data_IF_788224525258
#
_entry.id   IF_788224525258
#
_cell.length_a   1.000
_cell.length_b   1.000
_cell.length_c   1.000
_cell.angle_alpha   90.00
_cell.angle_beta   90.00
_cell.angle_gamma   90.00
#
_symmetry.space_group_name_H-M   'P 1'
#
loop_
_entity.id
_entity.type
_entity.pdbx_description
1 polymer ?
#
# COMPACT_ATOMS: atom_id res chain seq x y z
N UNK A 1 5.84 -12.92 10.26
CA UNK A 1 4.66 -12.67 9.43
C UNK A 1 4.29 -13.52 8.98
N UNK A 2 3.01 -14.37 9.17
CA UNK A 2 2.39 -15.24 7.86
C UNK A 2 1.68 -14.11 7.22
N UNK A 3 1.68 -14.74 5.78
CA UNK A 3 1.08 -14.11 4.49
C UNK A 3 -0.22 -13.49 4.69
N UNK A 4 -1.10 -14.82 5.67
CA UNK A 4 -2.76 -14.39 5.24
C UNK A 4 -3.03 -13.30 6.47
N UNK A 5 -1.78 -13.95 7.88
CA UNK A 5 -2.44 -12.08 8.81
C UNK A 5 -1.93 -10.59 7.97
N UNK A 6 -0.36 -10.63 7.04
CA UNK A 6 -0.61 -9.53 6.80
C UNK A 6 -1.50 -8.99 5.96
N UNK A 7 -2.06 -9.92 4.99
CA UNK A 7 -3.24 -9.55 3.99
C UNK A 7 -4.49 -9.65 4.89
N UNK A 8 -4.78 -10.34 5.99
CA UNK A 8 -5.76 -9.69 6.96
C UNK A 8 -5.58 -8.10 7.65
N UNK A 9 -4.40 -7.46 8.29
CA UNK A 9 -4.09 -6.62 8.59
C UNK A 9 -4.09 -5.67 7.55
N UNK A 10 -3.77 -5.59 6.14
CA UNK A 10 -4.33 -5.03 4.95
C UNK A 10 -5.45 -4.17 5.07
N UNK A 11 -6.72 -5.14 4.77
CA UNK A 11 -7.78 -5.27 5.42
C UNK A 11 -8.69 -4.03 6.13
N UNK A 12 -7.61 -4.63 6.99
CA UNK A 12 -8.44 -4.32 8.59
C UNK A 12 -7.92 -2.83 8.34
N UNK A 13 -6.81 -2.37 8.27
CA UNK A 13 -6.09 -0.89 7.94
C UNK A 13 -7.05 -0.39 7.17
N UNK A 14 -7.58 -0.64 5.79
CA UNK A 14 -8.33 0.30 5.22
C UNK A 14 -10.01 0.16 5.07
N UNK A 15 -10.50 -0.89 6.24
CA UNK A 15 -11.88 -0.56 6.64
C UNK A 15 -11.35 0.28 8.35
N UNK A 16 -10.73 0.40 9.12
CA UNK A 16 -10.57 1.00 9.87
C UNK A 16 -10.38 2.91 9.54
N UNK A 17 -9.52 3.03 7.85
CA UNK A 17 -9.32 4.03 7.53
C UNK A 17 -10.79 4.77 7.22
N UNK A 18 -11.68 3.74 6.71
CA UNK A 18 -13.47 4.12 6.35
C UNK A 18 -13.60 4.88 7.53
N UNK A 19 -14.10 3.88 8.05
CA UNK A 19 -14.68 4.35 9.92
C UNK A 19 -14.22 5.79 9.94
N UNK A 20 -12.66 5.80 10.12
CA UNK A 20 -12.23 7.64 10.11
C UNK A 20 -12.62 8.34 9.71
N UNK A 21 -12.81 7.98 8.47
CA UNK A 21 -13.10 8.80 7.12
C UNK A 21 -14.59 9.52 7.56
N UNK A 22 -15.39 8.59 7.95
CA UNK A 22 -16.76 8.60 7.88
C UNK A 22 -17.35 9.81 9.66
N UNK A 23 -15.89 9.10 10.53
CA UNK A 23 -16.17 10.20 12.08
C UNK A 23 -15.11 11.62 11.71
N UNK A 24 -14.49 11.46 10.53
CA UNK A 24 -14.01 13.60 10.12
C UNK A 24 -12.80 13.20 10.80
N UNK A 25 -11.87 11.84 11.29
CA UNK A 25 -11.02 11.39 11.92
C UNK A 25 -9.65 11.49 10.85
N UNK A 26 -9.38 12.87 9.87
CA UNK A 26 -8.89 13.34 8.74
C UNK A 26 -7.60 12.60 8.88
N UNK A 27 -6.74 13.13 9.59
CA UNK A 27 -5.34 12.96 9.24
C UNK A 27 -5.15 11.29 10.18
N UNK A 28 -5.91 10.89 10.91
CA UNK A 28 -6.26 8.96 11.03
C UNK A 28 -6.30 8.53 10.02
N UNK A 29 -7.25 8.85 9.27
CA UNK A 29 -7.88 8.11 7.98
C UNK A 29 -6.79 8.18 7.03
N UNK A 30 -6.20 9.13 6.78
CA UNK A 30 -4.69 9.29 5.72
C UNK A 30 -3.83 8.63 5.88
N UNK A 31 -3.53 8.64 7.65
CA UNK A 31 -1.96 7.83 7.99
C UNK A 31 -2.70 5.93 8.13
N UNK A 32 -3.94 5.57 8.13
CA UNK A 32 -4.31 4.17 8.14
C UNK A 32 -4.32 3.40 6.70
N UNK A 33 -5.31 4.45 5.60
CA UNK A 33 -4.86 4.52 4.53
C UNK A 33 -3.66 4.30 3.55
N UNK A 34 -2.83 4.35 4.03
CA UNK A 34 -1.53 4.52 3.50
C UNK A 34 -1.18 2.82 3.77
N UNK A 35 -0.66 2.58 5.40
CA UNK A 35 -0.67 1.18 5.79
C UNK A 35 -1.34 0.02 5.13
N UNK A 36 -2.65 0.31 4.65
CA UNK A 36 -3.67 -0.68 3.85
C UNK A 36 -2.52 -0.94 2.51
N UNK A 37 -1.81 -0.15 1.71
CA UNK A 37 -0.56 -0.16 0.82
C UNK A 37 0.20 -1.08 0.91
N UNK A 38 0.97 -0.70 2.31
CA UNK A 38 2.32 -0.99 2.76
C UNK A 38 2.21 -2.52 3.07
N UNK A 39 1.26 -2.96 3.72
CA UNK A 39 1.00 -4.46 4.26
C UNK A 39 0.68 -5.14 2.86
N UNK A 40 -0.14 -4.57 1.98
CA UNK A 40 -0.18 -5.25 0.90
C UNK A 40 1.05 -5.72 0.22
N UNK A 41 1.85 -4.83 -0.13
CA UNK A 41 3.24 -4.81 -1.05
C UNK A 41 4.20 -5.92 0.10
N UNK A 42 4.00 -5.56 1.17
CA UNK A 42 4.34 -7.00 2.53
C UNK A 42 3.84 -8.24 1.96
N UNK A 43 2.42 -8.65 1.78
CA UNK A 43 2.28 -9.83 1.58
C UNK A 43 2.62 -10.43 0.22
N UNK A 44 2.72 -9.45 -0.71
CA UNK A 44 3.04 -9.93 -2.14
C UNK A 44 4.94 -10.35 -1.60
N UNK A 45 5.50 -9.78 -1.17
CA UNK A 45 7.23 -10.10 -0.45
C UNK A 45 7.27 -10.81 0.06
N UNK A 46 6.25 -11.45 0.97
CA UNK A 46 6.15 -12.43 1.42
C UNK A 46 6.45 -13.72 0.80
N UNK A 47 5.98 -13.83 -0.43
CA UNK A 47 6.23 -15.15 -0.90
C UNK A 47 7.63 -15.39 -2.17
N UNK A 48 8.07 -14.47 -1.59
CA UNK A 48 9.48 -14.66 -2.04
C UNK A 48 10.58 -15.03 -0.93
N UNK A 49 9.96 -15.31 -0.12
CA UNK A 49 10.77 -16.27 1.20
C UNK A 49 10.75 -17.30 0.63
N UNK A 50 11.65 -18.34 1.00
CA UNK A 50 11.87 -19.57 0.85
C UNK A 50 11.87 -20.52 2.40
N UNK A 51 11.48 -21.19 2.74
CA UNK A 51 11.61 -22.13 4.35
C UNK A 51 13.10 -22.80 4.57
N UNK A 52 14.26 -23.04 3.41
CA UNK A 52 15.02 -23.55 3.59
C UNK A 52 15.80 -22.48 2.61
N UNK A 53 15.85 -21.40 2.59
CA UNK A 53 16.85 -20.84 1.97
C UNK A 53 16.68 -19.44 3.02
N UNK A 54 18.15 -19.37 3.38
CA UNK A 54 18.51 -17.85 4.13
C UNK A 54 18.61 -16.59 3.11
N UNK A 55 17.93 -15.83 3.17
CA UNK A 55 17.33 -14.49 2.31
C UNK A 55 18.88 -13.44 2.64
N UNK A 56 18.80 -12.95 1.74
CA UNK A 56 19.92 -11.95 1.69
C UNK A 56 19.67 -11.00 2.80
N UNK A 57 20.66 -10.47 3.72
CA UNK A 57 20.47 -9.34 4.77
C UNK A 57 19.67 -8.04 4.58
N UNK A 58 20.31 -7.40 3.45
CA UNK A 58 19.38 -6.35 2.70
C UNK A 58 18.68 -6.37 2.58
N UNK A 59 18.13 -7.80 1.42
CA UNK A 59 16.45 -7.61 1.26
C UNK A 59 15.47 -7.75 2.58
N UNK A 60 16.04 -8.82 3.30
CA UNK A 60 15.20 -8.41 4.77
C UNK A 60 15.13 -7.11 5.67
N UNK A 61 16.41 -6.64 5.23
CA UNK A 61 16.08 -4.94 5.86
C UNK A 61 14.93 -4.28 5.25
N UNK A 62 15.45 -3.88 3.82
CA UNK A 62 14.40 -3.21 3.07
C UNK A 62 12.92 -3.77 3.06
N UNK A 63 12.79 -4.90 3.43
CA UNK A 63 11.53 -5.64 3.43
C UNK A 63 10.72 -4.48 4.78
N UNK A 64 11.81 -3.67 5.82
CA UNK A 64 11.03 -3.35 6.79
C UNK A 64 11.14 -2.03 6.52
N UNK A 65 11.75 -1.09 5.17
CA UNK A 65 11.35 0.13 5.06
C UNK A 65 9.91 0.05 4.68
N UNK A 66 9.44 1.73 4.90
CA UNK A 66 7.79 2.21 4.54
C UNK A 66 8.13 2.54 2.64
N UNK A 67 8.94 2.55 2.54
CA UNK A 67 9.35 3.04 1.31
C UNK A 67 8.38 2.45 -0.07
N UNK A 68 7.37 2.48 -0.48
CA UNK A 68 6.68 1.79 -1.64
C UNK A 68 7.34 1.46 -2.85
N UNK A 69 8.17 2.93 -3.17
CA UNK A 69 9.06 2.47 -4.31
C UNK A 69 10.21 1.35 -4.39
N UNK A 70 10.57 1.35 -3.00
CA UNK A 70 11.98 0.07 -2.47
C UNK A 70 10.56 -1.52 -2.58
N UNK A 71 9.59 -1.39 -2.07
CA UNK A 71 8.68 -2.56 -1.39
C UNK A 71 8.19 -2.87 -3.11
N UNK A 72 7.74 -1.95 -3.80
CA UNK A 72 6.93 -2.60 -5.38
C UNK A 72 8.02 -3.58 -5.91
N UNK A 73 9.69 -2.75 -5.93
CA UNK A 73 10.52 -3.64 -6.59
C UNK A 73 10.99 -5.44 -5.83
N UNK A 74 10.97 -5.02 -4.25
CA UNK A 74 11.01 -6.38 -3.50
C UNK A 74 9.81 -7.10 -3.48
N UNK A 75 8.84 -6.05 -3.86
CA UNK A 75 7.54 -7.49 -4.65
C UNK A 75 7.35 -8.37 -5.61
N UNK A 76 8.78 -8.02 -6.52
CA UNK A 76 8.88 -8.11 -8.02
C UNK A 76 7.51 -7.64 -8.86
N UNK A 77 6.69 -6.53 -8.37
CA UNK A 77 6.36 -5.85 -9.29
C UNK A 77 6.39 -4.79 -10.18
N UNK A 78 7.33 -4.37 -10.11
CA UNK A 78 7.70 -3.17 -10.88
C UNK A 78 7.41 -3.76 -12.33
N UNK A 79 7.34 -4.19 -13.02
CA UNK A 79 7.55 -4.24 -14.54
C UNK A 79 5.18 -4.57 -14.78
N UNK A 80 4.90 -4.96 -13.65
CA UNK A 80 3.54 -4.93 -14.09
C UNK A 80 2.91 -3.81 -13.81
N UNK A 81 3.68 -2.64 -12.81
CA UNK A 81 2.98 -1.49 -12.40
C UNK A 81 3.44 -0.43 -13.78
N UNK A 82 4.60 -0.66 -14.20
CA UNK A 82 5.04 0.28 -15.57
C UNK A 82 4.24 -0.10 -16.58
N UNK A 83 3.47 -1.49 -17.04
CA UNK A 83 2.90 -1.81 -18.14
C UNK A 83 1.68 -1.28 -17.52
N UNK A 84 0.92 -1.08 -16.32
CA UNK A 84 -0.37 -0.93 -15.61
C UNK A 84 -0.29 0.68 -15.93
N UNK A 85 0.74 1.62 -15.89
CA UNK A 85 0.69 2.95 -15.52
C UNK A 85 1.09 3.12 -17.18
N UNK A 86 1.19 2.88 -17.83
CA UNK A 86 1.36 3.04 -19.49
C UNK A 86 -0.24 2.58 -19.99
N UNK A 87 -1.06 1.57 -19.69
CA UNK A 87 -2.30 1.47 -20.25
C UNK A 87 -3.12 1.90 -19.50
N UNK A 88 -3.17 2.28 -18.77
CA UNK A 88 -4.43 2.93 -17.64
C UNK A 88 -3.68 4.81 -16.99
N UNK A 89 -4.58 5.50 -16.93
CA UNK A 89 -3.90 6.62 -16.80
C UNK A 89 -4.83 7.05 -15.61
N UNK A 90 -6.22 6.16 -15.38
CA UNK A 90 -6.85 6.73 -13.98
C UNK A 90 -5.94 6.18 -12.67
N UNK A 91 -5.36 4.89 -13.20
CA UNK A 91 -5.00 3.87 -12.37
C UNK A 91 -3.35 4.75 -12.43
N UNK A 92 -2.76 5.56 -12.71
CA UNK A 92 -1.44 6.08 -12.89
C UNK A 92 -1.97 7.54 -11.78
N UNK A 93 -3.31 8.47 -12.08
CA UNK A 93 -3.16 8.65 -10.95
C UNK A 93 -3.12 8.85 -9.54
N UNK A 94 -4.25 7.25 -8.99
CA UNK A 94 -4.45 7.25 -8.32
C UNK A 94 -2.69 6.82 -7.82
N UNK A 95 -2.08 5.64 -8.53
CA UNK A 95 -0.77 5.15 -8.54
C UNK A 95 -0.28 6.85 -7.44
N UNK A 96 -0.01 7.60 -8.59
CA UNK A 96 0.78 9.53 -8.27
C UNK A 96 0.51 9.96 -6.97
N UNK A 97 -1.03 9.90 -6.29
CA UNK A 97 -1.32 9.91 -5.25
C UNK A 97 -0.71 9.18 -4.13
N UNK A 98 -1.09 7.80 -4.62
CA UNK A 98 -0.58 7.02 -3.16
C UNK A 98 0.89 7.11 -2.52
N UNK A 99 1.80 7.08 -3.75
CA UNK A 99 3.38 7.33 -3.70
C UNK A 99 3.77 8.04 -2.88
N UNK A 100 2.98 9.65 -2.57
CA UNK A 100 3.55 10.20 -1.77
C UNK A 100 3.35 9.67 -0.23
N UNK A 101 2.54 9.26 -0.03
CA UNK A 101 2.63 8.99 1.42
C UNK A 101 3.43 8.26 1.91
N UNK A 102 3.40 8.65 3.12
CA UNK A 102 4.74 8.18 3.98
C UNK A 102 4.60 7.74 5.51
N UNK A 103 5.21 7.27 6.29
CA UNK A 103 5.03 7.16 7.72
C UNK A 103 4.91 8.23 8.53
N UNK A 104 6.07 9.28 7.83
CA UNK A 104 6.20 11.18 8.25
C UNK A 104 4.76 11.26 8.23
N UNK A 105 3.92 11.17 7.56
CA UNK A 105 2.46 11.67 7.59
C UNK A 105 1.71 11.95 9.17
N UNK A 106 2.11 11.17 10.00
CA UNK A 106 1.79 11.36 10.98
C UNK A 106 2.19 12.10 11.67
N UNK A 107 3.25 13.65 11.25
CA UNK A 107 3.70 14.59 12.03
C UNK A 107 2.99 16.02 11.05
N UNK A 108 2.41 15.15 10.28
CA UNK A 108 1.22 16.24 9.48
C UNK A 108 -0.03 16.28 9.87
N UNK A 109 -0.70 17.49 9.40
CA UNK A 109 -2.33 17.55 9.95
C UNK A 109 -2.78 17.41 8.37
N UNK A 110 -3.86 16.97 8.19
CA UNK A 110 -4.99 16.38 6.96
C UNK A 110 -6.14 17.03 6.92
N UNK A 111 -6.32 17.43 5.53
CA UNK A 111 -7.63 18.09 5.36
C UNK A 111 -8.55 16.61 4.77
N UNK A 112 -9.81 17.26 5.03
CA UNK A 112 -10.71 16.07 4.42
C UNK A 112 -10.40 15.46 2.92
N UNK A 113 -10.13 16.70 2.04
CA UNK A 113 -10.01 16.83 0.83
C UNK A 113 -8.93 15.50 0.46
N UNK A 114 -7.72 15.84 0.98
CA UNK A 114 -6.25 14.40 1.25
C UNK A 114 -6.60 13.16 1.83
N UNK A 115 -7.22 13.11 2.73
CA UNK A 115 -7.95 11.69 3.17
C UNK A 115 -8.61 11.18 2.49
N UNK A 116 -9.83 12.09 1.72
CA UNK A 116 -10.50 11.20 0.54
C UNK A 116 -9.90 11.23 -0.61
N UNK A 117 -8.87 12.12 -0.94
CA UNK A 117 -8.23 11.76 -2.31
C UNK A 117 -7.72 10.41 -2.10
N UNK A 118 -6.78 10.22 -0.92
CA UNK A 118 -5.93 9.09 -0.94
C UNK A 118 -6.64 8.05 -0.89
N UNK A 119 -8.07 7.84 0.55
CA UNK A 119 -8.96 6.81 0.52
C UNK A 119 -9.28 6.25 -0.95
N UNK A 120 -9.86 7.29 -1.53
CA UNK A 120 -10.45 6.80 -3.22
C UNK A 120 -9.24 6.23 -3.94
N UNK A 121 -8.07 7.07 -4.13
CA UNK A 121 -7.61 6.59 -4.72
C UNK A 121 -6.29 4.29 -4.91
N UNK A 122 -6.74 4.47 -3.23
CA UNK A 122 -6.38 2.94 -3.03
C UNK A 122 -7.93 2.43 -3.13
N UNK A 123 -8.91 2.43 -2.65
CA UNK A 123 -9.72 1.88 -2.68
C UNK A 123 -11.21 1.54 -4.12
N UNK A 124 -10.74 2.50 -4.83
CA UNK A 124 -11.51 2.26 -6.49
C UNK A 124 -11.63 0.87 -6.97
N UNK A 125 -12.77 0.54 -7.15
CA UNK A 125 -13.19 -0.87 -7.30
C UNK A 125 -12.23 -1.41 -9.06
N UNK A 126 -12.13 -0.17 -9.78
CA UNK A 126 -11.40 -0.32 -10.95
C UNK A 126 -10.31 0.03 -11.27
N UNK A 127 -9.58 1.10 -10.70
CA UNK A 127 -8.22 0.98 -10.72
C UNK A 127 -7.50 1.22 -9.59
N UNK A 128 -8.02 1.50 -8.42
CA UNK A 128 -7.88 1.14 -7.37
C UNK A 128 -6.01 1.03 -6.75
N UNK A 129 -5.45 1.35 -6.02
CA UNK A 129 -4.13 0.57 -6.16
C UNK A 129 -4.32 -0.35 -5.28
N UNK A 130 -5.06 -0.34 -4.09
CA UNK A 130 -5.26 -1.82 -3.41
C UNK A 130 -6.00 -3.05 -4.12
N UNK A 131 -6.80 -2.50 -4.78
CA UNK A 131 -7.43 -3.44 -5.51
C UNK A 131 -6.50 -4.22 -6.89
N UNK A 132 -5.88 -3.04 -7.05
CA UNK A 132 -4.48 -3.69 -8.08
C UNK A 132 -3.54 -5.11 -7.54
N UNK A 133 -3.06 -4.55 -6.37
CA UNK A 133 -1.82 -5.42 -5.39
C UNK A 133 -2.51 -6.61 -5.31
N UNK A 134 -3.83 -6.52 -4.64
CA UNK A 134 -4.58 -7.97 -4.01
C UNK A 134 -4.61 -8.67 -5.15
N UNK A 135 -4.46 -8.47 -6.98
CA UNK A 135 -4.77 -9.18 -7.42
C UNK A 135 -2.64 -10.32 -7.67
N UNK A 136 -2.16 -9.72 -7.18
CA UNK A 136 -0.73 -10.23 -6.64
C UNK A 136 -0.48 -10.72 -5.81
N UNK A 137 -1.13 -10.63 -4.41
CA UNK A 137 -0.70 -11.25 -3.22
C UNK A 137 -1.18 -12.73 -3.42
#
# INVERSE_FOLDING_TARGET
MHKKDIEGLAELRIRDAKVLLDTRSWSAAYYLSGYSIELALKACISKQFSAETIPDKSFVNDVFSHEYGKLIGLAGLQQSLNAKLKSDKAFAANWGICREWSPNSRYATWEESDARYLYSAITNEQDGVLSWIKRHW
#
